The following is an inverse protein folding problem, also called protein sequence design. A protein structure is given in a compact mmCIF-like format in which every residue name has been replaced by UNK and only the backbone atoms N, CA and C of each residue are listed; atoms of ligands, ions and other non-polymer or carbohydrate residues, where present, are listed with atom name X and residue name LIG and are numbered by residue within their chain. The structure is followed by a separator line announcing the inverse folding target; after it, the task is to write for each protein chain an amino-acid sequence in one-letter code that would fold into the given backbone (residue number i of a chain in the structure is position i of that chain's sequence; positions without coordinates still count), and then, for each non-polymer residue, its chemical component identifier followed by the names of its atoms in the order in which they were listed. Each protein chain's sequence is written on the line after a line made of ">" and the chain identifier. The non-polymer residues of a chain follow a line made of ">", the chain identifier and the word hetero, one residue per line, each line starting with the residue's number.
data_IF_800272169155
#
_entry.id   IF_800272169155
#
_cell.length_a   1.000
_cell.length_b   1.000
_cell.length_c   1.000
_cell.angle_alpha   90.00
_cell.angle_beta   90.00
_cell.angle_gamma   90.00
#
_symmetry.space_group_name_H-M   'P 1'
#
loop_
_entity.id
_entity.type
_entity.pdbx_description
1 polymer ?
#
# COMPACT_ATOMS: atom_id res chain seq x y z
N UNK A 1 -97.87 -19.68 -35.03
CA UNK A 1 -96.87 -20.04 -35.91
C UNK A 1 -96.61 -18.43 -36.24
N UNK A 2 -94.89 -18.48 -35.60
CA UNK A 2 -94.32 -16.81 -36.08
C UNK A 2 -92.79 -17.73 -36.76
N UNK A 3 -92.67 -16.86 -38.01
CA UNK A 3 -91.88 -17.19 -38.63
C UNK A 3 -90.64 -15.79 -37.93
N UNK A 4 -88.76 -16.69 -37.89
CA UNK A 4 -88.21 -15.97 -37.12
C UNK A 4 -87.46 -15.70 -38.69
N UNK A 5 -87.26 -14.25 -38.75
CA UNK A 5 -86.34 -13.39 -39.59
C UNK A 5 -85.11 -13.71 -39.52
N UNK A 6 -84.35 -14.43 -39.96
CA UNK A 6 -83.01 -14.65 -40.18
C UNK A 6 -82.10 -13.60 -41.28
N UNK A 7 -81.66 -12.56 -40.27
CA UNK A 7 -81.30 -11.34 -41.30
C UNK A 7 -79.75 -11.64 -41.22
N UNK A 8 -79.33 -12.13 -42.51
CA UNK A 8 -78.17 -12.08 -42.27
C UNK A 8 -77.23 -11.23 -42.68
N UNK A 9 -75.97 -11.07 -41.63
CA UNK A 9 -75.49 -9.69 -41.83
C UNK A 9 -74.12 -9.70 -42.79
N UNK A 10 -74.28 -9.56 -43.50
CA UNK A 10 -73.53 -9.09 -44.90
C UNK A 10 -72.73 -7.83 -45.16
N UNK A 11 -71.78 -7.50 -44.40
CA UNK A 11 -71.27 -6.25 -44.94
C UNK A 11 -69.96 -5.86 -43.39
N UNK A 12 -69.43 -6.67 -41.94
CA UNK A 12 -68.31 -6.04 -41.33
C UNK A 12 -67.48 -7.04 -41.51
N UNK A 13 -67.44 -8.16 -41.80
CA UNK A 13 -66.50 -9.27 -41.60
C UNK A 13 -65.59 -8.90 -41.83
N UNK A 14 -64.99 -7.93 -43.16
CA UNK A 14 -63.74 -7.15 -44.01
C UNK A 14 -63.27 -6.50 -42.81
N UNK A 15 -64.28 -5.46 -42.30
CA UNK A 15 -63.92 -4.09 -41.48
C UNK A 15 -63.38 -5.14 -39.88
N UNK A 16 -64.15 -5.78 -39.15
CA UNK A 16 -63.60 -6.77 -38.31
C UNK A 16 -62.41 -6.81 -38.41
N UNK A 17 -62.01 -7.65 -39.30
CA UNK A 17 -61.16 -8.55 -39.78
C UNK A 17 -59.78 -7.72 -39.91
N UNK A 18 -59.91 -6.40 -40.43
CA UNK A 18 -58.87 -4.89 -40.54
C UNK A 18 -58.39 -4.18 -39.24
N UNK A 19 -59.58 -4.83 -38.43
CA UNK A 19 -59.44 -4.29 -36.90
C UNK A 19 -58.59 -4.86 -35.92
N UNK A 20 -58.89 -6.18 -36.33
CA UNK A 20 -58.69 -7.21 -35.82
C UNK A 20 -56.78 -7.64 -35.74
N UNK A 21 -56.27 -7.44 -36.96
CA UNK A 21 -55.16 -7.02 -37.72
C UNK A 21 -54.23 -5.68 -37.27
N UNK A 22 -55.05 -4.64 -36.90
CA UNK A 22 -54.39 -3.81 -36.70
C UNK A 22 -53.94 -3.61 -35.07
N UNK A 23 -55.10 -4.38 -34.44
CA UNK A 23 -55.08 -4.04 -32.67
C UNK A 23 -53.58 -5.32 -32.54
N UNK A 24 -53.70 -6.52 -33.54
CA UNK A 24 -52.46 -7.94 -33.34
C UNK A 24 -51.11 -6.87 -33.47
N UNK A 25 -51.08 -6.42 -34.68
CA UNK A 25 -50.01 -5.24 -35.18
C UNK A 25 -49.29 -4.44 -34.14
N UNK A 26 -49.93 -3.58 -33.65
CA UNK A 26 -50.06 -2.99 -32.34
C UNK A 26 -49.53 -3.45 -31.00
N UNK A 27 -50.42 -4.68 -30.44
CA UNK A 27 -49.86 -5.59 -29.50
C UNK A 27 -48.56 -6.24 -29.60
N UNK A 28 -48.05 -6.60 -31.31
CA UNK A 28 -47.17 -7.08 -31.56
C UNK A 28 -45.84 -6.51 -31.67
N UNK A 29 -46.01 -5.20 -31.96
CA UNK A 29 -44.77 -3.62 -31.55
C UNK A 29 -44.80 -3.66 -30.35
N UNK A 30 -45.72 -3.41 -29.59
CA UNK A 30 -45.62 -3.49 -28.09
C UNK A 30 -44.27 -3.99 -27.15
N UNK A 31 -44.99 -5.64 -27.45
CA UNK A 31 -44.29 -6.90 -26.84
C UNK A 31 -42.82 -6.58 -27.32
N UNK A 32 -42.62 -6.27 -29.05
CA UNK A 32 -41.25 -6.42 -29.44
C UNK A 32 -40.70 -5.24 -28.38
N UNK A 33 -40.99 -4.27 -28.25
CA UNK A 33 -40.16 -3.06 -27.66
C UNK A 33 -39.75 -3.57 -26.22
N UNK A 34 -40.68 -4.14 -25.33
CA UNK A 34 -40.86 -4.48 -24.15
C UNK A 34 -39.62 -5.44 -23.81
N UNK A 35 -39.72 -6.62 -24.93
CA UNK A 35 -38.68 -7.35 -24.96
C UNK A 35 -37.58 -7.06 -25.04
N UNK A 36 -36.98 -5.77 -25.83
CA UNK A 36 -35.87 -4.91 -26.51
C UNK A 36 -35.14 -4.47 -24.91
N UNK A 37 -36.26 -3.85 -24.18
CA UNK A 37 -35.81 -3.58 -23.32
C UNK A 37 -35.44 -3.79 -22.31
N UNK A 38 -36.08 -5.32 -21.73
CA UNK A 38 -35.59 -6.04 -20.87
C UNK A 38 -34.25 -7.12 -21.22
N UNK A 39 -34.05 -7.43 -22.41
CA UNK A 39 -33.10 -7.89 -22.61
C UNK A 39 -31.33 -6.60 -22.57
N UNK A 40 -32.05 -5.44 -23.11
CA UNK A 40 -31.09 -4.19 -22.40
C UNK A 40 -30.71 -4.10 -21.52
N UNK A 41 -31.46 -3.82 -20.10
CA UNK A 41 -31.91 -4.00 -18.87
C UNK A 41 -30.62 -5.38 -18.49
N UNK A 42 -31.18 -6.44 -18.89
CA UNK A 42 -30.37 -7.95 -18.52
C UNK A 42 -29.07 -7.29 -18.84
N UNK A 43 -28.71 -7.46 -20.16
CA UNK A 43 -26.95 -6.98 -20.37
C UNK A 43 -26.62 -5.78 -19.47
N UNK A 44 -27.18 -4.60 -19.64
CA UNK A 44 -26.77 -3.72 -18.47
C UNK A 44 -26.37 -4.40 -16.95
N UNK A 45 -27.14 -5.07 -16.37
CA UNK A 45 -27.13 -5.95 -15.16
C UNK A 45 -25.55 -6.64 -15.33
N UNK A 46 -25.50 -7.57 -16.33
CA UNK A 46 -24.23 -7.82 -16.94
C UNK A 46 -23.13 -7.77 -16.81
N UNK A 47 -23.02 -6.38 -17.33
CA UNK A 47 -22.19 -5.31 -17.59
C UNK A 47 -21.20 -4.89 -16.19
N UNK A 48 -22.34 -4.52 -15.43
CA UNK A 48 -21.97 -3.99 -14.36
C UNK A 48 -21.21 -4.95 -13.18
N UNK A 49 -21.70 -6.23 -13.39
CA UNK A 49 -21.51 -7.19 -12.73
C UNK A 49 -19.81 -7.76 -13.16
N UNK A 50 -19.34 -8.03 -14.93
CA UNK A 50 -18.63 -8.10 -15.29
C UNK A 50 -17.35 -7.01 -14.44
N UNK A 51 -17.77 -5.91 -14.84
CA UNK A 51 -16.77 -4.85 -14.29
C UNK A 51 -16.30 -4.86 -12.63
N UNK A 52 -17.46 -5.18 -12.01
CA UNK A 52 -16.85 -5.26 -10.15
C UNK A 52 -16.25 -6.46 -10.01
N UNK A 53 -16.28 -7.81 -11.16
CA UNK A 53 -15.02 -8.82 -11.10
C UNK A 53 -13.88 -8.30 -11.88
N UNK A 54 -13.73 -7.90 -12.90
CA UNK A 54 -12.81 -7.41 -13.25
C UNK A 54 -11.67 -6.34 -12.30
N UNK A 55 -12.08 -5.36 -11.74
CA UNK A 55 -11.91 -4.67 -10.83
C UNK A 55 -11.01 -5.36 -9.82
N UNK A 56 -12.05 -6.34 -9.25
CA UNK A 56 -11.59 -7.08 -8.03
C UNK A 56 -10.40 -7.75 -8.53
N UNK A 57 -10.57 -8.36 -9.50
CA UNK A 57 -9.01 -9.25 -9.74
C UNK A 57 -7.81 -8.18 -10.51
N UNK A 58 -8.19 -6.89 -10.67
CA UNK A 58 -6.79 -5.90 -10.63
C UNK A 58 -6.52 -5.47 -9.39
N UNK A 59 -7.79 -5.40 -8.46
CA UNK A 59 -7.08 -5.36 -6.96
C UNK A 59 -6.04 -6.40 -6.52
N UNK A 60 -7.07 -7.62 -6.62
CA UNK A 60 -6.06 -8.99 -6.32
C UNK A 60 -4.91 -9.24 -6.79
N UNK A 61 -4.76 -8.90 -8.40
CA UNK A 61 -3.30 -8.89 -8.82
C UNK A 61 -2.13 -7.76 -7.99
N UNK A 62 -2.65 -6.59 -7.77
CA UNK A 62 -1.53 -5.62 -7.68
C UNK A 62 -1.03 -5.91 -5.91
N UNK A 63 -2.48 -7.09 -5.12
CA UNK A 63 -1.79 -6.88 -3.77
C UNK A 63 -0.87 -8.20 -4.16
N UNK A 64 -0.99 -8.98 -5.06
CA UNK A 64 -0.33 -10.67 -4.89
C UNK A 64 0.86 -10.22 -5.48
N UNK A 65 1.03 -9.45 -6.74
CA UNK A 65 2.53 -9.43 -7.50
C UNK A 65 3.05 -7.73 -6.96
N UNK A 66 2.34 -7.20 -6.00
CA UNK A 66 3.37 -6.03 -5.56
C UNK A 66 3.37 -4.62 -6.42
N UNK A 67 2.96 -5.06 -7.71
CA UNK A 67 2.52 -3.90 -8.84
C UNK A 67 1.30 -4.08 -9.17
N UNK A 68 0.88 -2.95 -10.25
CA UNK A 68 0.27 -3.06 -11.05
C UNK A 68 0.18 -3.88 -12.16
N UNK A 69 -1.21 -4.65 -13.28
CA UNK A 69 -0.51 -5.21 -14.07
C UNK A 69 -0.21 -4.13 -15.30
N UNK A 70 1.36 -4.47 -16.10
CA UNK A 70 1.31 -2.94 -17.20
C UNK A 70 0.24 -3.06 -18.67
N UNK A 71 -0.30 -4.88 -18.74
CA UNK A 71 -1.37 -4.40 -19.47
C UNK A 71 -2.21 -5.73 -19.20
N UNK A 72 -3.60 -5.51 -19.31
CA UNK A 72 -4.75 -5.74 -18.91
C UNK A 72 -4.66 -7.50 -19.21
N UNK A 73 -4.01 -7.95 -20.41
CA UNK A 73 -3.45 -9.26 -20.39
C UNK A 73 -2.70 -10.06 -19.61
N UNK A 74 -2.34 -9.82 -19.06
CA UNK A 74 -1.35 -9.94 -17.78
C UNK A 74 -2.21 -10.91 -16.83
N UNK A 75 -3.69 -10.56 -16.56
CA UNK A 75 -4.49 -10.77 -15.71
C UNK A 75 -5.02 -12.33 -16.09
N UNK A 76 -5.33 -13.02 -17.35
CA UNK A 76 -5.01 -13.56 -17.89
C UNK A 76 -4.55 -14.46 -17.96
N UNK A 77 -3.03 -14.01 -18.64
CA UNK A 77 -2.32 -14.92 -18.19
C UNK A 77 -1.15 -15.98 -16.85
N UNK A 78 -1.54 -14.82 -16.05
CA UNK A 78 -1.70 -14.92 -14.81
C UNK A 78 -2.80 -15.60 -14.02
N UNK A 79 -3.82 -15.68 -14.34
CA UNK A 79 -5.04 -16.66 -14.07
C UNK A 79 -5.64 -15.80 -13.07
N UNK A 80 -5.76 -14.72 -13.18
CA UNK A 80 -6.55 -14.16 -12.34
C UNK A 80 -8.04 -13.61 -12.73
N UNK A 81 -8.31 -13.69 -14.39
CA UNK A 81 -9.44 -13.43 -15.00
C UNK A 81 -9.16 -14.84 -16.47
N UNK A 82 -10.72 -15.10 -16.22
CA UNK A 82 -10.52 -16.69 -17.86
C UNK A 82 -10.58 -15.80 -19.00
N UNK A 83 -11.55 -14.48 -18.91
CA UNK A 83 -11.58 -13.52 -19.43
C UNK A 83 -11.94 -12.20 -19.61
N UNK A 84 -11.14 -11.02 -20.69
CA UNK A 84 -11.20 -9.84 -20.24
C UNK A 84 -12.88 -9.17 -20.65
N UNK A 85 -13.71 -8.72 -19.64
CA UNK A 85 -14.68 -7.95 -19.99
C UNK A 85 -14.79 -6.63 -20.92
N UNK A 86 -15.45 -6.29 -21.66
CA UNK A 86 -15.58 -5.42 -22.82
C UNK A 86 -16.91 -4.84 -22.80
N UNK A 87 -17.62 -3.98 -22.12
CA UNK A 87 -18.86 -3.67 -22.39
C UNK A 87 -19.25 -2.85 -23.69
N UNK A 88 -18.17 -2.73 -24.58
CA UNK A 88 -18.35 -2.38 -26.26
C UNK A 88 -17.44 -2.84 -27.25
N UNK A 89 -17.82 -3.44 -28.09
CA UNK A 89 -17.18 -4.48 -29.24
C UNK A 89 -15.36 -3.82 -29.88
N UNK A 90 -14.63 -4.27 -29.85
CA UNK A 90 -13.27 -3.97 -30.27
C UNK A 90 -12.76 -2.29 -29.62
N UNK A 91 -12.75 -2.28 -28.67
CA UNK A 91 -12.67 -1.38 -27.69
C UNK A 91 -11.49 -1.68 -26.78
N UNK A 92 -10.10 -1.59 -26.70
CA UNK A 92 -9.48 -1.75 -26.05
C UNK A 92 -8.75 -1.25 -24.41
N UNK A 93 -8.86 -1.95 -23.81
CA UNK A 93 -8.54 -1.21 -22.59
C UNK A 93 -6.61 -0.53 -22.20
N UNK A 94 -6.71 1.10 -21.62
CA UNK A 94 -5.61 1.43 -21.72
C UNK A 94 -5.26 2.11 -19.91
N UNK A 95 -4.13 1.60 -19.98
CA UNK A 95 -3.80 1.20 -18.73
C UNK A 95 -2.77 2.80 -18.28
N UNK A 96 -3.11 3.48 -17.46
CA UNK A 96 -2.12 4.48 -16.92
C UNK A 96 -2.24 4.86 -15.20
N UNK A 97 -0.58 4.79 -14.79
CA UNK A 97 -0.72 4.50 -13.62
C UNK A 97 -0.20 6.05 -12.86
N UNK A 98 -0.95 6.85 -11.87
CA UNK A 98 -0.90 8.01 -11.51
C UNK A 98 -0.41 7.80 -10.10
N UNK A 99 0.89 8.63 -9.40
CA UNK A 99 0.72 7.77 -7.89
C UNK A 99 0.33 7.16 -7.10
N UNK A 100 -0.91 6.71 -6.71
CA UNK A 100 -1.24 5.46 -5.87
C UNK A 100 -2.92 4.80 -6.74
N UNK A 101 -2.68 5.36 -8.01
CA UNK A 101 -4.12 5.01 -8.62
C UNK A 101 -3.86 4.32 -9.91
N UNK A 102 -4.57 3.35 -9.96
CA UNK A 102 -4.24 2.63 -11.22
C UNK A 102 -5.58 3.08 -12.42
N UNK A 103 -5.64 3.69 -13.68
CA UNK A 103 -7.09 4.31 -14.14
C UNK A 103 -6.95 3.45 -15.23
N UNK A 104 -8.22 2.67 -15.66
CA UNK A 104 -8.51 1.85 -16.93
C UNK A 104 -9.11 2.62 -17.83
N UNK A 105 -8.95 3.03 -18.49
CA UNK A 105 -9.63 3.98 -19.96
C UNK A 105 -10.40 3.21 -21.38
N UNK A 106 -11.53 2.69 -21.34
CA UNK A 106 -11.88 2.55 -22.16
C UNK A 106 -12.85 3.76 -23.80
N UNK A 107 -12.84 3.68 -24.86
CA UNK A 107 -13.79 4.63 -25.28
C UNK A 107 -14.71 3.93 -25.42
N UNK A 108 -16.09 5.14 -24.93
CA UNK A 108 -17.32 4.55 -24.79
C UNK A 108 -17.80 4.74 -26.41
N UNK A 109 -18.89 3.79 -26.78
CA UNK A 109 -19.27 3.38 -28.27
C UNK A 109 -20.65 4.82 -27.79
N UNK A 110 -21.41 4.59 -26.82
CA UNK A 110 -22.37 5.32 -26.38
C UNK A 110 -22.05 6.01 -24.77
N UNK A 111 -22.45 7.34 -24.60
CA UNK A 111 -22.15 7.87 -23.67
C UNK A 111 -22.62 8.18 -22.38
N UNK A 112 -24.10 8.17 -23.15
CA UNK A 112 -25.05 7.95 -22.24
C UNK A 112 -24.71 6.59 -21.39
N UNK A 113 -24.45 5.34 -21.89
CA UNK A 113 -24.12 3.75 -21.54
C UNK A 113 -23.38 4.14 -20.07
N UNK A 114 -21.96 4.73 -20.90
CA UNK A 114 -21.12 5.22 -20.02
C UNK A 114 -20.79 5.86 -18.62
N UNK A 115 -22.31 6.97 -18.78
CA UNK A 115 -22.32 7.41 -17.05
C UNK A 115 -23.80 6.58 -16.87
N UNK A 116 -24.03 5.70 -17.44
CA UNK A 116 -25.19 4.80 -16.16
C UNK A 116 -24.63 4.04 -15.58
N UNK A 117 -23.08 3.35 -16.53
CA UNK A 117 -22.60 3.03 -15.93
C UNK A 117 -21.34 3.20 -14.29
N UNK A 118 -21.18 4.40 -14.65
CA UNK A 118 -20.67 4.88 -13.82
C UNK A 118 -21.43 5.39 -12.27
N UNK A 119 -22.49 5.76 -12.67
CA UNK A 119 -23.56 5.62 -11.03
C UNK A 119 -23.71 4.18 -10.32
N UNK A 120 -22.97 3.17 -11.03
CA UNK A 120 -22.98 1.93 -10.70
C UNK A 120 -22.14 1.07 -10.23
N UNK A 121 -20.61 1.75 -10.57
CA UNK A 121 -19.34 0.83 -10.33
C UNK A 121 -18.71 2.34 -9.83
N UNK A 122 -17.91 1.86 -7.98
CA UNK A 122 -17.44 2.24 -7.60
C UNK A 122 -15.96 3.15 -8.00
N UNK A 123 -15.69 4.38 -8.01
CA UNK A 123 -14.26 4.96 -8.87
C UNK A 123 -14.78 4.96 -10.35
N UNK A 124 -15.77 4.76 -10.97
CA UNK A 124 -16.10 4.84 -12.56
C UNK A 124 -16.05 5.99 -12.25
N UNK A 125 -15.81 7.09 -13.98
CA UNK A 125 -16.34 7.66 -13.97
C UNK A 125 -16.04 8.34 -15.51
N UNK A 126 -16.41 9.09 -16.55
CA UNK A 126 -16.61 9.60 -17.58
C UNK A 126 -15.96 10.90 -18.19
N UNK A 127 -14.97 10.97 -19.10
CA UNK A 127 -14.40 12.20 -19.13
C UNK A 127 -15.37 12.69 -20.15
N UNK A 128 -14.78 14.32 -21.03
CA UNK A 128 -15.00 14.72 -21.42
C UNK A 128 -15.39 14.45 -22.82
N UNK A 129 -14.61 13.48 -23.20
CA UNK A 129 -13.84 13.18 -24.32
C UNK A 129 -14.59 11.91 -24.11
N UNK A 130 -15.66 11.43 -23.37
CA UNK A 130 -16.38 10.07 -23.99
C UNK A 130 -16.04 8.57 -23.45
N UNK A 131 -14.71 8.89 -23.10
CA UNK A 131 -13.90 7.30 -22.50
C UNK A 131 -14.33 7.16 -20.81
N UNK A 132 -15.24 5.65 -20.88
CA UNK A 132 -15.09 5.35 -19.46
C UNK A 132 -13.98 5.02 -18.72
N UNK A 133 -13.59 5.80 -17.52
CA UNK A 133 -12.28 5.66 -16.32
C UNK A 133 -13.08 5.12 -15.04
N UNK A 134 -12.23 3.80 -15.38
CA UNK A 134 -12.15 3.29 -14.06
C UNK A 134 -11.08 3.28 -12.70
N UNK A 135 -10.99 3.38 -11.84
CA UNK A 135 -10.29 4.17 -11.03
C UNK A 135 -10.03 2.66 -9.96
N UNK A 136 -9.04 1.92 -9.60
CA UNK A 136 -8.39 1.11 -8.93
C UNK A 136 -7.06 1.90 -8.15
N UNK A 137 -7.27 1.80 -6.48
CA UNK A 137 -6.38 2.80 -5.45
C UNK A 137 -5.71 1.62 -5.40
N UNK A 138 -4.11 1.79 -4.71
CA UNK A 138 -3.36 0.87 -4.26
C UNK A 138 -3.73 0.44 -3.39
N UNK A 139 -3.68 -0.88 -2.94
CA UNK A 139 -4.17 -1.45 -1.86
C UNK A 139 -3.29 -0.87 -0.73
N UNK A 140 -3.89 -0.40 0.36
CA UNK A 140 -3.54 0.01 1.76
C UNK A 140 -2.70 -0.97 2.45
N UNK A 141 -2.74 -2.36 2.29
CA UNK A 141 -1.61 -2.69 2.70
C UNK A 141 -0.13 -2.90 2.09
N UNK A 142 -0.01 -2.59 0.76
CA UNK A 142 0.77 -2.51 0.39
C UNK A 142 1.39 -0.73 0.53
N UNK A 143 0.76 0.08 0.32
CA UNK A 143 1.18 1.44 0.93
C UNK A 143 1.71 1.44 2.80
N UNK A 144 1.25 0.68 3.60
CA UNK A 144 1.44 0.43 4.80
C UNK A 144 2.61 -0.48 4.54
N UNK A 145 3.22 -0.85 4.23
CA UNK A 145 4.05 -2.41 3.80
C UNK A 145 5.63 -0.85 3.66
N UNK A 146 5.53 0.15 2.81
CA UNK A 146 6.34 1.23 2.57
C UNK A 146 6.73 1.99 3.77
N UNK A 147 5.53 1.83 4.36
CA UNK A 147 5.83 3.07 5.63
C UNK A 147 6.08 2.82 6.78
N UNK A 148 6.72 0.97 7.17
CA UNK A 148 7.08 0.38 8.20
C UNK A 148 8.52 -0.08 8.22
N UNK A 149 9.22 0.51 8.72
CA UNK A 149 10.70 -0.32 8.77
C UNK A 149 10.73 -1.87 8.49
N UNK A 150 11.60 -2.24 7.54
CA UNK A 150 11.28 -4.04 7.08
C UNK A 150 12.03 -4.70 8.24
N UNK A 151 11.78 -5.15 9.09
CA UNK A 151 12.82 -6.16 9.91
C UNK A 151 13.76 -7.18 9.60
N UNK A 152 13.39 -7.37 8.37
CA UNK A 152 14.45 -8.21 7.71
C UNK A 152 15.00 -7.70 6.35
N UNK A 153 16.30 -7.52 6.27
CA UNK A 153 16.79 -7.24 5.01
C UNK A 153 15.92 -7.48 3.32
N UNK A 154 15.49 -7.07 2.58
CA UNK A 154 14.61 -7.18 1.43
C UNK A 154 15.67 -6.85 0.22
N UNK A 155 16.46 -8.07 -0.28
CA UNK A 155 17.76 -7.88 -1.31
C UNK A 155 16.86 -7.31 -2.39
N UNK A 156 15.61 -7.49 -3.02
CA UNK A 156 15.32 -6.89 -3.90
C UNK A 156 14.54 -5.48 -3.95
N UNK A 157 14.60 -4.92 -2.93
CA UNK A 157 14.21 -3.41 -2.93
C UNK A 157 15.19 -2.95 -1.22
N UNK A 158 16.32 -2.31 -1.88
CA UNK A 158 17.24 -2.24 -0.78
C UNK A 158 16.52 -0.75 -0.51
N UNK A 159 16.44 -0.19 -0.96
CA UNK A 159 15.86 1.11 -0.57
C UNK A 159 14.36 1.09 0.84
N UNK A 160 14.20 0.20 0.95
CA UNK A 160 13.04 -0.29 1.79
C UNK A 160 13.74 -0.52 3.23
N UNK A 161 15.08 -1.27 3.41
CA UNK A 161 16.30 -1.49 4.52
C UNK A 161 17.15 -0.31 4.32
N UNK A 162 17.29 0.65 3.73
CA UNK A 162 17.42 1.89 4.26
C UNK A 162 16.50 2.63 4.85
N UNK A 163 16.66 3.39 6.41
CA UNK A 163 16.32 4.23 7.01
C UNK A 163 16.44 5.85 6.25
N UNK A 164 15.30 6.32 5.55
CA UNK A 164 16.31 7.36 4.88
C UNK A 164 15.48 8.72 5.91
N UNK A 165 14.98 8.66 6.40
CA UNK A 165 14.75 9.24 7.35
C UNK A 165 15.18 9.08 9.04
N UNK A 166 15.48 10.53 9.49
CA UNK A 166 15.25 11.00 10.97
C UNK A 166 14.63 9.90 11.87
N UNK A 167 14.57 9.03 12.15
CA UNK A 167 14.12 8.88 13.45
C UNK A 167 13.61 9.77 14.86
N UNK A 168 12.34 10.76 15.23
CA UNK A 168 12.08 11.05 16.36
C UNK A 168 12.08 10.36 17.16
N UNK A 169 12.52 9.58 18.17
CA UNK A 169 12.27 8.50 19.58
C UNK A 169 11.76 9.35 20.29
N UNK A 170 11.35 10.99 20.91
CA UNK A 170 11.17 11.38 21.78
C UNK A 170 9.70 11.28 22.52
N UNK A 171 10.07 10.97 23.49
CA UNK A 171 8.71 10.53 24.31
C UNK A 171 8.62 8.87 23.94
N UNK A 172 9.49 8.11 23.87
CA UNK A 172 9.33 6.58 23.54
C UNK A 172 10.17 5.82 23.86
N UNK A 173 10.35 4.73 24.74
CA UNK A 173 11.72 4.36 25.50
C UNK A 173 11.65 3.05 24.52
N UNK A 174 13.28 3.05 23.64
CA UNK A 174 14.06 1.94 23.18
C UNK A 174 14.59 1.07 24.32
N UNK A 175 13.81 -0.36 23.86
CA UNK A 175 13.74 -1.44 24.75
C UNK A 175 14.52 -2.87 24.05
N UNK A 176 14.59 -3.58 24.61
CA UNK A 176 15.12 -5.05 23.42
C UNK A 176 16.21 -4.63 22.68
N UNK A 177 16.93 -3.62 23.07
CA UNK A 177 18.26 -3.57 21.81
C UNK A 177 19.21 -4.55 22.09
N UNK A 178 19.55 -5.59 21.06
CA UNK A 178 20.53 -6.84 21.42
C UNK A 178 21.88 -6.13 21.21
N UNK A 179 22.47 -5.54 20.44
CA UNK A 179 23.53 -4.96 20.00
C UNK A 179 23.26 -4.08 18.72
N UNK A 180 24.20 -2.64 19.29
CA UNK A 180 23.90 -1.95 18.15
C UNK A 180 25.61 -1.62 17.82
N UNK A 181 25.67 -1.95 16.81
CA UNK A 181 26.89 -1.96 15.80
C UNK A 181 26.75 -0.55 14.98
N UNK A 182 27.66 0.43 15.15
CA UNK A 182 27.85 1.72 14.83
C UNK A 182 29.45 2.18 14.54
N UNK A 183 29.34 2.78 13.39
CA UNK A 183 30.84 3.30 13.30
C UNK A 183 31.15 4.34 14.34
N UNK A 184 29.85 5.42 14.25
CA UNK A 184 29.98 6.85 15.13
C UNK A 184 28.89 6.71 16.16
N UNK A 185 28.40 6.84 17.37
CA UNK A 185 27.62 7.24 18.04
C UNK A 185 27.76 8.87 18.22
N UNK A 186 27.09 9.30 18.33
CA UNK A 186 26.99 11.27 18.67
C UNK A 186 25.99 11.00 19.96
N UNK A 187 26.41 11.12 21.41
CA UNK A 187 25.17 11.54 21.99
C UNK A 187 25.64 12.27 23.15
N UNK A 188 25.08 13.51 23.34
CA UNK A 188 25.53 14.48 24.49
C UNK A 188 25.47 14.16 26.23
N UNK A 189 24.19 13.19 25.76
CA UNK A 189 24.18 12.92 27.30
C UNK A 189 24.16 10.96 27.31
N UNK A 190 24.92 10.69 27.14
CA UNK A 190 24.82 8.87 28.01
C UNK A 190 24.85 8.64 29.44
N UNK A 191 24.07 7.56 29.74
CA UNK A 191 23.73 7.39 31.07
C UNK A 191 24.40 5.51 30.42
N UNK A 192 25.61 4.91 31.22
CA UNK A 192 25.98 3.75 31.18
C UNK A 192 26.19 2.84 32.34
N UNK A 193 25.15 2.22 32.82
CA UNK A 193 25.22 1.51 34.32
C UNK A 193 26.30 0.85 33.85
N UNK A 194 26.56 -0.21 33.02
CA UNK A 194 28.01 -1.12 32.89
C UNK A 194 28.68 -1.02 31.27
N UNK A 195 29.78 -0.95 31.37
CA UNK A 195 29.98 -0.78 30.04
C UNK A 195 31.77 -1.33 29.95
N UNK A 196 31.67 -2.07 28.73
CA UNK A 196 33.56 -2.35 28.67
C UNK A 196 33.66 -1.88 27.37
N UNK A 197 35.20 -0.81 27.45
CA UNK A 197 35.63 0.16 26.68
C UNK A 197 36.81 -0.86 26.35
N UNK A 198 36.99 -0.85 25.82
CA UNK A 198 38.70 -1.34 24.80
C UNK A 198 39.81 -0.20 24.91
N UNK A 199 39.01 1.24 24.72
CA UNK A 199 39.67 2.39 24.70
C UNK A 199 39.00 3.45 24.73
N UNK A 200 39.16 4.52 25.78
CA UNK A 200 38.72 5.46 26.14
C UNK A 200 39.37 6.60 25.74
N UNK A 201 38.97 7.47 24.90
CA UNK A 201 39.79 8.80 24.82
C UNK A 201 38.65 10.02 25.31
N UNK A 202 38.95 10.62 26.33
CA UNK A 202 38.41 11.85 26.87
C UNK A 202 39.25 12.94 27.23
N UNK A 203 38.44 13.99 26.59
CA UNK A 203 38.72 15.09 27.00
C UNK A 203 38.81 15.60 28.51
N UNK A 204 37.86 14.92 29.34
CA UNK A 204 37.85 15.33 31.13
C UNK A 204 37.20 14.01 31.22
N UNK A 205 37.84 13.58 32.52
CA UNK A 205 37.25 12.60 33.17
C UNK A 205 37.11 13.07 34.88
N UNK A 206 35.88 13.35 35.25
CA UNK A 206 35.23 13.44 36.16
C UNK A 206 34.59 11.90 36.89
N UNK A 207 35.58 11.43 37.91
CA UNK A 207 35.02 10.09 38.47
C UNK A 207 35.33 10.28 39.87
N UNK A 208 34.18 9.56 40.91
CA UNK A 208 34.23 9.79 42.04
C UNK A 208 35.17 8.29 42.45
N UNK A 209 35.09 7.62 41.87
CA UNK A 209 36.25 6.52 41.97
C UNK A 209 36.65 5.83 40.91
N UNK A 210 38.35 5.86 40.99
CA UNK A 210 38.59 5.23 39.94
C UNK A 210 39.32 3.65 40.30
N UNK A 211 39.38 2.58 39.68
CA UNK A 211 39.95 1.74 40.40
C UNK A 211 40.76 0.96 38.87
N UNK A 212 42.27 1.45 38.88
CA UNK A 212 43.19 1.04 37.50
C UNK A 212 44.41 -0.40 38.57
N UNK A 213 44.26 -1.22 37.57
CA UNK A 213 45.18 -2.45 38.49
C UNK A 213 46.49 -2.29 37.87
N UNK A 214 46.34 -1.73 36.43
CA UNK A 214 47.82 -0.74 35.91
C UNK A 214 47.25 0.71 35.24
N UNK A 215 47.85 1.54 36.29
CA UNK A 215 47.90 3.25 35.58
C UNK A 215 49.38 3.58 35.28
N UNK A 216 48.39 4.33 33.99
CA UNK A 216 50.14 4.98 33.51
C UNK A 216 49.52 6.53 33.39
N UNK A 217 50.82 7.14 33.60
CA UNK A 217 50.72 8.65 33.56
C UNK A 217 51.64 9.11 32.86
N UNK A 218 52.00 9.64 31.84
CA UNK A 218 52.87 10.04 30.96
C UNK A 218 54.05 9.30 30.65
N UNK A 219 53.64 8.11 30.30
CA UNK A 219 54.64 6.66 30.24
C UNK A 219 54.78 6.40 32.03
N UNK A 220 55.06 7.09 32.38
CA UNK A 220 54.96 6.11 34.04
C UNK A 220 54.21 5.45 35.32
N UNK A 221 54.59 4.39 35.34
CA UNK A 221 53.49 3.75 36.34
C UNK A 221 53.32 4.58 37.62
N UNK A 222 52.20 4.55 37.95
CA UNK A 222 51.50 5.31 39.28
C UNK A 222 52.09 4.00 40.62
N UNK A 223 51.92 2.87 39.88
CA UNK A 223 52.17 2.18 41.69
C UNK A 223 54.04 1.85 41.51
N UNK A 224 54.89 2.15 40.67
CA UNK A 224 56.01 2.95 40.91
C UNK A 224 55.82 3.78 41.46
N UNK A 225 55.29 5.20 41.12
CA UNK A 225 55.66 6.31 42.02
C UNK A 225 55.30 6.07 42.90
N UNK A 226 54.54 5.44 43.81
CA UNK A 226 53.27 4.74 44.73
C UNK A 226 54.66 4.05 45.65
N UNK A 227 55.06 3.58 45.02
CA UNK A 227 56.53 2.49 46.02
C UNK A 227 57.46 3.64 45.79
N UNK A 228 58.36 4.53 44.83
CA UNK A 228 58.93 5.23 45.21
C UNK A 228 59.09 6.01 46.26
N UNK A 229 57.45 6.63 46.35
CA UNK A 229 57.61 7.57 47.22
C UNK A 229 57.53 6.92 48.91
N UNK A 230 56.81 5.93 48.74
CA UNK A 230 57.01 5.10 50.24
C UNK A 230 58.61 5.08 50.83
N UNK A 231 59.43 4.33 49.64
CA UNK A 231 60.75 4.21 50.35
C UNK A 231 61.01 5.28 50.08
N UNK A 232 61.03 7.00 49.40
CA UNK A 232 61.77 7.98 50.17
C UNK A 232 61.17 8.77 51.31
N UNK A 233 59.97 8.36 51.52
CA UNK A 233 58.97 8.42 52.96
C UNK A 233 60.35 7.49 54.26
N UNK A 234 60.23 6.00 53.98
CA UNK A 234 61.26 5.67 55.40
C UNK A 234 62.23 6.19 55.10
N UNK A 235 63.30 6.35 54.17
CA UNK A 235 64.47 7.02 54.18
C UNK A 235 64.50 8.58 54.77
N UNK A 236 63.73 9.18 54.91
CA UNK A 236 63.58 10.17 55.09
C UNK A 236 63.37 10.33 57.16
N UNK A 237 62.35 9.25 57.52
CA UNK A 237 62.20 9.22 58.60
C UNK A 237 63.50 8.36 59.35
N UNK A 238 64.16 7.43 58.61
CA UNK A 238 65.69 7.09 58.87
C UNK A 238 65.98 8.22 59.27
N UNK A 239 66.76 8.83 58.12
CA UNK A 239 67.76 10.39 58.32
C UNK A 239 67.18 11.26 59.80
N UNK A 240 65.80 11.29 59.61
CA UNK A 240 65.28 12.34 61.13
C UNK A 240 65.81 11.80 62.00
N UNK A 241 65.87 10.01 62.25
CA UNK A 241 65.99 9.52 63.61
C UNK A 241 67.08 9.25 63.86
N UNK A 242 68.39 9.66 62.53
CA UNK A 242 69.91 9.49 63.23
C UNK A 242 70.42 11.73 63.77
N UNK A 243 69.64 12.21 63.50
CA UNK A 243 69.84 13.63 63.96
C UNK A 243 70.28 14.22 63.01
N UNK A 244 70.02 14.09 61.53
CA UNK A 244 70.99 14.29 60.18
C UNK A 244 70.13 15.39 59.67
N UNK A 245 69.07 16.34 60.13
CA UNK A 245 68.43 17.48 59.48
C UNK A 245 68.29 18.21 60.60
N UNK A 246 69.20 19.33 60.31
CA UNK A 246 68.87 20.96 60.55
C UNK A 246 68.54 21.48 59.33
#
# INVERSE_FOLDING_TARGET
>A
MGQLIMRQPKGYILFELVLGLSLLSLILLSTQQWFLYQRTQQQRQLDVTQAKVFLTAVERFWLQEQRPPAVVSELISKGYLEELWYPWQGAQWQLSEHDQLLRLSLPAEEVEVAQWLTGRIAGAMVNEDGFLQLHVWKPIALVLQHRYLQRFTDPQAPEVNTMQSDLLMDGNAIRNVGTIDAEQVSAPVAIIQQGTFQSLNANQLMVTQLIAEHAQVDGYSVAEMAQRLAQLQQQWQQFQAQGGCQ
#
